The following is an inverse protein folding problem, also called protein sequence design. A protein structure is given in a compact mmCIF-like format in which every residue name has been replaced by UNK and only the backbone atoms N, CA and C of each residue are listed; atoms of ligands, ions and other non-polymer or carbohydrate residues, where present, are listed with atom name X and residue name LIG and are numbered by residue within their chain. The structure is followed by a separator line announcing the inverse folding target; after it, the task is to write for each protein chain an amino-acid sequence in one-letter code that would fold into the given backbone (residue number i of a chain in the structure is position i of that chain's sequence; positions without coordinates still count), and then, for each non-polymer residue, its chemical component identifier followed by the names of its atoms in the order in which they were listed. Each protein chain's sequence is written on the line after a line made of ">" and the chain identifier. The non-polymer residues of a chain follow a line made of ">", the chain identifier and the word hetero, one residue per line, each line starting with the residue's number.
data_IF_074953515274
#
_entry.id   IF_074953515274
#
_cell.length_a   1.000
_cell.length_b   1.000
_cell.length_c   1.000
_cell.angle_alpha   90.00
_cell.angle_beta   90.00
_cell.angle_gamma   90.00
#
_symmetry.space_group_name_H-M   'P 1'
#
loop_
_entity.id
_entity.type
_entity.pdbx_description
1 polymer ?
#
# COMPACT_ATOMS: atom_id res chain seq x y z
N UNK A 1 38.65 -34.07 -16.76
CA UNK A 1 38.64 -34.79 -15.62
C UNK A 1 38.84 -33.13 -14.37
N UNK A 2 37.82 -33.16 -13.98
CA UNK A 2 37.39 -31.93 -12.70
C UNK A 2 36.17 -31.91 -12.25
N UNK A 3 35.66 -32.99 -11.48
CA UNK A 3 34.43 -32.57 -10.09
C UNK A 3 34.16 -32.07 -9.27
N UNK A 4 33.88 -31.08 -9.18
CA UNK A 4 33.19 -30.54 -7.75
C UNK A 4 31.84 -30.64 -7.38
N UNK A 5 31.93 -31.32 -6.57
CA UNK A 5 30.43 -32.08 -5.20
C UNK A 5 30.22 -30.75 -4.70
N UNK A 6 29.66 -30.28 -4.54
CA UNK A 6 28.85 -29.24 -3.40
C UNK A 6 28.26 -30.13 -2.28
N UNK A 7 28.34 -30.33 -1.67
CA UNK A 7 27.20 -31.01 0.13
C UNK A 7 27.25 -30.37 0.79
N UNK A 8 25.63 -30.02 0.40
CA UNK A 8 24.59 -28.93 1.27
C UNK A 8 23.98 -29.68 2.30
N UNK A 9 23.58 -29.48 3.34
CA UNK A 9 23.92 -30.32 4.96
C UNK A 9 22.67 -29.73 4.98
N UNK A 10 21.63 -30.33 5.64
CA UNK A 10 20.28 -29.85 5.90
C UNK A 10 20.36 -30.06 7.32
N UNK A 11 20.11 -29.44 8.28
CA UNK A 11 19.85 -29.38 9.83
C UNK A 11 19.17 -28.17 10.41
N UNK A 12 18.19 -28.15 11.35
CA UNK A 12 17.40 -29.69 11.55
C UNK A 12 15.93 -28.77 12.61
N UNK A 13 14.80 -29.23 11.94
CA UNK A 13 13.73 -29.14 12.80
C UNK A 13 13.76 -30.12 13.96
N UNK A 14 13.33 -29.04 15.37
CA UNK A 14 13.39 -29.24 16.52
C UNK A 14 11.78 -28.97 17.35
N UNK A 15 10.51 -29.55 17.26
CA UNK A 15 9.90 -29.24 18.16
C UNK A 15 10.30 -29.44 19.50
N UNK A 16 8.94 -28.72 20.04
CA UNK A 16 8.27 -29.39 21.62
C UNK A 16 8.44 -28.29 23.02
N UNK A 17 7.30 -27.89 23.50
CA UNK A 17 7.52 -27.06 24.59
C UNK A 17 5.64 -27.61 25.20
N UNK A 18 5.13 -28.21 25.85
CA UNK A 18 3.57 -28.23 25.98
C UNK A 18 2.86 -26.80 26.65
N UNK A 19 1.61 -26.86 26.78
CA UNK A 19 0.99 -25.39 27.54
C UNK A 19 0.83 -26.07 29.20
N UNK A 20 0.15 -25.12 29.93
CA UNK A 20 0.09 -25.00 31.54
C UNK A 20 -1.85 -25.71 31.29
N UNK A 21 -2.08 -26.59 31.71
CA UNK A 21 -3.32 -27.00 32.63
C UNK A 21 -3.22 -26.19 34.13
N UNK A 22 -4.83 -26.51 34.41
CA UNK A 22 -5.08 -25.66 34.96
C UNK A 22 -5.11 -26.23 36.98
N UNK A 23 -5.98 -25.92 37.84
CA UNK A 23 -5.54 -26.02 39.30
C UNK A 23 -7.30 -25.83 39.62
N UNK A 24 -8.06 -26.49 40.01
CA UNK A 24 -9.29 -26.62 40.76
C UNK A 24 -8.79 -26.85 42.09
N UNK A 25 -8.76 -26.21 43.00
CA UNK A 25 -9.14 -26.07 44.92
C UNK A 25 -10.37 -25.34 45.01
N UNK A 26 -11.51 -26.52 45.35
CA UNK A 26 -12.64 -25.86 46.23
C UNK A 26 -12.15 -26.33 47.68
N UNK A 27 -12.42 -25.23 48.36
CA UNK A 27 -12.95 -25.76 49.81
C UNK A 27 -14.09 -24.13 50.40
N UNK A 28 -15.54 -24.48 50.70
CA UNK A 28 -15.83 -23.90 51.58
C UNK A 28 -16.53 -23.36 51.97
N UNK A 29 -17.84 -22.63 52.75
CA UNK A 29 -18.50 -21.79 52.89
C UNK A 29 -18.70 -21.92 54.82
N UNK A 30 -19.15 -20.77 55.33
CA UNK A 30 -20.16 -20.58 56.01
C UNK A 30 -21.05 -19.37 55.90
N UNK A 31 -22.27 -19.12 55.95
CA UNK A 31 -23.30 -18.23 56.24
C UNK A 31 -23.37 -17.25 57.14
N UNK A 32 -24.05 -16.16 56.70
CA UNK A 32 -24.93 -15.82 57.69
C UNK A 32 -24.97 -13.96 58.05
N UNK A 33 -25.32 -13.20 57.41
CA UNK A 33 -26.85 -12.39 58.62
C UNK A 33 -27.17 -11.34 57.60
N UNK A 34 -28.59 -11.06 57.93
CA UNK A 34 -29.54 -10.58 56.67
C UNK A 34 -29.39 -8.57 56.95
N UNK A 35 -29.79 -8.22 56.03
CA UNK A 35 -30.66 -6.77 55.50
C UNK A 35 -30.75 -5.49 56.46
N UNK A 36 -30.59 -4.46 56.10
CA UNK A 36 -32.14 -3.52 55.42
C UNK A 36 -31.44 -2.58 54.09
N UNK A 37 -32.65 -2.45 53.07
CA UNK A 37 -32.50 -1.75 52.71
C UNK A 37 -32.14 -0.72 52.79
N UNK A 38 -31.48 0.62 52.09
CA UNK A 38 -31.34 1.82 51.65
C UNK A 38 -31.83 2.33 49.78
N UNK A 39 -32.99 2.77 50.11
CA UNK A 39 -33.03 3.61 48.97
C UNK A 39 -32.14 4.34 48.02
N UNK A 40 -32.19 4.48 46.80
CA UNK A 40 -31.67 5.49 45.45
C UNK A 40 -31.04 6.15 45.60
N UNK A 41 -29.97 6.36 44.80
CA UNK A 41 -29.54 7.48 43.87
C UNK A 41 -28.38 6.95 43.02
N UNK A 42 -29.18 7.11 41.50
CA UNK A 42 -28.57 7.07 40.52
C UNK A 42 -27.38 8.51 40.57
N UNK A 43 -26.15 7.98 40.80
CA UNK A 43 -25.55 8.97 40.15
C UNK A 43 -25.26 8.62 38.38
N UNK A 44 -25.44 9.94 37.46
CA UNK A 44 -24.30 9.97 36.50
C UNK A 44 -22.94 9.48 36.53
N UNK A 45 -22.57 7.77 35.89
CA UNK A 45 -21.86 7.63 35.46
C UNK A 45 -21.12 9.18 34.47
N UNK A 46 -20.18 9.52 34.97
CA UNK A 46 -19.36 10.73 34.49
C UNK A 46 -18.44 9.22 33.80
N UNK A 47 -19.13 8.79 33.05
CA UNK A 47 -18.02 7.79 31.80
C UNK A 47 -17.23 9.42 30.98
N UNK A 48 -16.21 9.20 31.40
CA UNK A 48 -15.25 10.31 30.80
C UNK A 48 -15.46 10.04 29.21
N UNK A 49 -16.28 10.45 28.34
CA UNK A 49 -16.80 10.48 26.93
C UNK A 49 -15.18 10.61 26.52
N UNK A 50 -15.08 9.61 25.57
CA UNK A 50 -13.25 9.26 25.38
C UNK A 50 -13.54 10.43 24.15
N UNK A 51 -12.26 11.00 24.35
CA UNK A 51 -12.73 12.39 23.20
C UNK A 51 -12.39 11.43 21.46
N UNK A 52 -13.54 11.94 20.94
CA UNK A 52 -13.37 11.93 19.84
C UNK A 52 -12.28 11.80 18.90
N UNK A 53 -11.66 11.12 17.92
CA UNK A 53 -10.47 11.59 17.26
C UNK A 53 -10.66 12.58 16.53
N UNK A 54 -9.93 13.52 17.02
CA UNK A 54 -10.27 14.95 15.97
C UNK A 54 -8.68 14.70 14.75
N UNK A 55 -8.82 15.02 13.08
CA UNK A 55 -7.97 14.69 12.52
C UNK A 55 -7.08 16.13 12.43
N UNK A 56 -6.21 16.31 12.37
CA UNK A 56 -5.21 17.47 12.20
C UNK A 56 -6.11 18.78 11.41
N UNK A 57 -6.03 19.76 12.44
CA UNK A 57 -7.08 20.81 11.41
C UNK A 57 -6.21 21.12 10.18
N UNK A 58 -4.87 21.44 9.85
CA UNK A 58 -4.38 21.35 8.45
C UNK A 58 -3.78 20.08 8.15
N UNK A 59 -5.24 19.32 7.62
CA UNK A 59 -4.98 18.34 6.49
C UNK A 59 -4.72 19.04 4.86
N UNK A 60 -3.86 17.73 3.90
CA UNK A 60 -3.95 18.79 2.95
C UNK A 60 -5.76 18.08 2.42
N UNK A 61 -5.51 18.80 0.48
CA UNK A 61 -6.99 18.01 0.30
C UNK A 61 -6.62 16.36 0.03
N UNK A 62 -8.16 16.19 -0.31
CA UNK A 62 -8.30 14.91 -0.37
C UNK A 62 -7.67 14.17 -2.08
N UNK A 63 -6.82 13.36 -1.84
CA UNK A 63 -6.04 12.60 -3.35
C UNK A 63 -7.30 13.05 -4.42
N UNK A 64 -8.35 12.35 -4.08
CA UNK A 64 -9.63 12.81 -5.24
C UNK A 64 -9.96 13.80 -5.93
N UNK A 65 -9.58 14.66 -4.85
CA UNK A 65 -9.45 16.51 -5.90
C UNK A 65 -8.04 16.54 -6.25
N UNK A 66 -6.90 16.24 -6.12
CA UNK A 66 -6.07 16.46 -7.04
C UNK A 66 -5.75 15.37 -8.06
N UNK A 67 -6.63 14.60 -8.37
CA UNK A 67 -5.80 13.95 -9.66
C UNK A 67 -6.84 14.23 -10.69
N UNK A 68 -6.67 13.91 -12.15
CA UNK A 68 -7.60 13.47 -13.67
C UNK A 68 -7.65 12.38 -13.76
N UNK A 69 -8.39 12.07 -14.59
CA UNK A 69 -8.73 10.53 -14.91
C UNK A 69 -7.61 10.04 -16.06
N UNK A 70 -6.88 9.24 -15.77
CA UNK A 70 -5.64 9.08 -16.65
C UNK A 70 -6.17 8.76 -18.15
N UNK A 71 -5.62 9.41 -19.12
CA UNK A 71 -5.58 9.29 -20.67
C UNK A 71 -5.01 8.40 -21.38
N UNK A 72 -4.64 7.49 -21.80
CA UNK A 72 -3.65 6.18 -22.66
C UNK A 72 -3.02 7.25 -23.73
N UNK A 73 -1.81 7.72 -23.60
CA UNK A 73 -1.40 8.52 -25.06
C UNK A 73 -0.98 8.05 -26.24
N UNK A 74 -1.08 9.05 -27.30
CA UNK A 74 -0.88 8.65 -28.50
C UNK A 74 0.71 8.08 -28.72
N UNK A 75 1.32 8.64 -27.87
CA UNK A 75 2.82 8.29 -28.57
C UNK A 75 3.71 7.00 -27.80
N UNK A 76 2.49 6.64 -26.75
CA UNK A 76 2.77 4.93 -26.29
C UNK A 76 2.34 4.23 -26.55
N UNK A 77 1.71 4.37 -28.04
CA UNK A 77 1.54 3.14 -29.43
C UNK A 77 2.43 2.81 -29.96
N UNK A 78 3.59 3.59 -29.88
CA UNK A 78 5.29 3.55 -30.03
C UNK A 78 6.24 3.09 -29.84
N UNK A 79 7.16 2.36 -30.45
CA UNK A 79 8.29 1.52 -29.76
C UNK A 79 9.27 2.42 -30.22
N UNK A 80 9.37 3.50 -29.40
CA UNK A 80 9.85 4.71 -29.51
C UNK A 80 10.84 5.18 -27.94
N UNK A 81 11.25 6.23 -28.02
CA UNK A 81 11.65 7.21 -26.83
C UNK A 81 10.55 7.47 -26.20
N UNK A 82 9.82 8.57 -26.87
CA UNK A 82 8.47 8.70 -26.60
C UNK A 82 7.24 8.14 -26.35
N UNK A 83 7.94 7.23 -26.98
CA UNK A 83 6.74 6.02 -26.53
C UNK A 83 6.53 5.56 -25.34
N UNK A 84 8.10 5.14 -24.76
CA UNK A 84 8.37 4.95 -23.76
C UNK A 84 8.15 5.87 -22.13
N UNK A 85 8.66 7.26 -22.49
CA UNK A 85 8.25 8.10 -22.00
C UNK A 85 6.51 8.40 -21.49
N UNK A 86 6.00 8.80 -22.36
CA UNK A 86 4.36 8.74 -22.53
C UNK A 86 4.11 7.94 -21.78
N UNK A 87 4.42 6.70 -22.15
CA UNK A 87 3.86 5.46 -21.24
C UNK A 87 4.66 5.40 -19.92
N UNK A 88 5.27 5.79 -18.89
CA UNK A 88 5.58 5.12 -18.08
C UNK A 88 4.96 7.08 -16.81
N UNK A 89 4.60 7.36 -17.98
CA UNK A 89 3.96 9.11 -16.88
C UNK A 89 2.41 8.59 -17.18
N UNK A 90 1.99 8.07 -18.03
CA UNK A 90 0.66 7.61 -18.05
C UNK A 90 0.33 6.22 -16.49
N UNK A 91 1.63 5.59 -16.76
CA UNK A 91 1.79 4.50 -15.19
C UNK A 91 1.63 5.38 -14.20
N UNK A 92 2.42 6.40 -13.88
CA UNK A 92 2.29 7.20 -12.60
C UNK A 92 0.80 8.05 -12.27
N UNK A 93 0.53 8.22 -13.37
CA UNK A 93 -1.04 8.57 -13.41
C UNK A 93 -1.72 8.38 -13.17
N UNK A 94 -1.93 6.90 -13.71
CA UNK A 94 -2.97 5.65 -13.45
C UNK A 94 -2.45 5.33 -11.57
N UNK A 95 -1.47 5.13 -11.47
CA UNK A 95 -1.12 4.90 -10.05
C UNK A 95 -1.77 6.07 -8.99
N UNK A 96 -1.69 7.20 -9.35
CA UNK A 96 -1.91 8.28 -8.37
C UNK A 96 -3.65 8.15 -8.04
N UNK A 97 -4.19 7.54 -9.29
CA UNK A 97 -5.83 8.19 -9.63
C UNK A 97 -6.26 6.79 -8.97
N UNK A 98 -5.73 5.41 -8.98
CA UNK A 98 -5.95 4.42 -8.01
C UNK A 98 -5.57 4.62 -6.66
N UNK A 99 -4.63 5.39 -6.29
CA UNK A 99 -4.50 5.73 -4.92
C UNK A 99 -5.37 6.65 -4.70
N UNK A 100 -6.30 7.40 -5.10
CA UNK A 100 -7.15 8.39 -5.03
C UNK A 100 -8.46 8.14 -5.20
N UNK A 101 -8.58 6.88 -5.90
CA UNK A 101 -10.59 6.52 -6.04
C UNK A 101 -11.05 5.01 -5.76
N UNK A 102 -9.91 4.23 -5.60
CA UNK A 102 -9.92 2.98 -5.25
C UNK A 102 -9.94 2.48 -6.76
N UNK A 103 -9.72 2.75 -8.21
CA UNK A 103 -10.31 2.36 -9.58
C UNK A 103 -8.84 2.05 -10.03
N UNK A 104 -7.98 0.93 -10.48
CA UNK A 104 -6.76 0.56 -10.76
C UNK A 104 -6.87 -0.22 -12.03
N UNK A 105 -8.12 0.23 -12.77
CA UNK A 105 -8.35 -0.68 -13.82
C UNK A 105 -7.37 0.21 -15.31
N UNK A 106 -7.04 1.66 -15.12
CA UNK A 106 -6.35 2.01 -15.64
C UNK A 106 -4.78 1.69 -15.88
N UNK A 107 -4.69 1.04 -14.73
CA UNK A 107 -2.86 0.63 -14.48
C UNK A 107 -2.86 -1.11 -15.03
N UNK A 108 -3.79 -1.67 -14.28
CA UNK A 108 -3.69 -3.28 -14.53
C UNK A 108 -3.95 -3.63 -15.64
N UNK A 109 -4.50 -3.17 -16.97
CA UNK A 109 -5.15 -3.69 -17.99
C UNK A 109 -2.77 -3.19 -18.73
N UNK A 110 -2.13 -2.77 -18.82
CA UNK A 110 -0.67 -2.00 -18.23
C UNK A 110 0.51 -3.52 -17.70
N UNK A 111 0.15 -3.95 -16.96
CA UNK A 111 0.61 -4.50 -15.87
C UNK A 111 1.28 -5.82 -16.30
N UNK A 112 2.12 -6.99 -16.35
CA UNK A 112 2.40 -7.88 -15.93
C UNK A 112 1.87 -8.53 -14.97
N UNK A 113 1.35 -10.04 -14.99
CA UNK A 113 0.91 -10.44 -13.56
C UNK A 113 1.90 -10.53 -12.69
N UNK A 114 3.17 -10.43 -13.17
CA UNK A 114 3.69 -10.56 -12.30
C UNK A 114 4.57 -8.93 -11.76
N UNK A 115 4.21 -7.94 -11.95
CA UNK A 115 4.46 -7.10 -11.44
C UNK A 115 3.72 -6.27 -9.84
N UNK A 116 5.26 -6.39 -9.06
CA UNK A 116 5.03 -6.36 -7.49
C UNK A 116 4.49 -5.11 -7.36
N UNK A 117 4.82 -4.04 -8.11
CA UNK A 117 4.65 -2.08 -8.19
C UNK A 117 3.36 -2.85 -8.70
N UNK A 118 2.25 -3.14 -9.43
CA UNK A 118 1.02 -2.98 -10.33
C UNK A 118 0.42 -3.78 -8.90
N UNK A 119 1.08 -4.94 -8.58
CA UNK A 119 0.10 -5.53 -7.41
C UNK A 119 0.24 -4.72 -6.16
N UNK A 120 0.88 -3.96 -6.11
CA UNK A 120 1.03 -3.09 -4.52
C UNK A 120 0.00 -1.57 -4.73
N UNK A 121 0.40 -1.28 -5.91
CA UNK A 121 -0.80 -0.47 -6.29
C UNK A 121 -2.18 -0.98 -6.28
N UNK A 122 -2.82 -2.38 -6.71
CA UNK A 122 -3.81 -2.52 -6.90
C UNK A 122 -4.70 -2.78 -5.59
N UNK A 123 -3.48 -3.51 -4.58
CA UNK A 123 -4.02 -3.54 -3.15
C UNK A 123 -4.39 -2.71 -2.51
N UNK A 124 -3.83 -1.56 -2.61
CA UNK A 124 -3.87 0.30 -2.43
C UNK A 124 -5.34 0.79 -2.52
N UNK A 125 -5.33 0.53 -4.09
CA UNK A 125 -6.82 0.69 -4.52
C UNK A 125 -8.34 -0.22 -4.03
N UNK A 126 -7.74 -1.11 -3.85
CA UNK A 126 -9.11 -2.27 -2.73
C UNK A 126 -9.12 -1.75 -1.68
N UNK A 127 -8.02 -1.07 -0.95
CA UNK A 127 -8.55 -0.31 0.40
C UNK A 127 -9.51 0.90 0.03
N UNK A 128 -9.03 1.38 -0.35
CA UNK A 128 -9.59 3.02 -0.67
C UNK A 128 -10.95 2.39 -1.23
N UNK A 129 -11.24 1.71 -2.43
CA UNK A 129 -12.59 1.42 -2.72
C UNK A 129 -13.38 1.16 -1.66
N UNK A 130 -12.83 -0.03 -0.98
CA UNK A 130 -13.79 -0.37 0.22
C UNK A 130 -14.22 0.65 1.45
N UNK A 131 -13.37 1.86 1.13
CA UNK A 131 -13.92 2.88 2.16
C UNK A 131 -12.93 2.46 4.07
N UNK A 132 -11.70 1.52 3.60
CA UNK A 132 -11.03 1.40 5.03
C UNK A 132 -9.62 2.57 4.88
N UNK A 133 -9.86 2.97 3.60
CA UNK A 133 -8.66 4.17 3.46
C UNK A 133 -9.07 5.38 3.08
N UNK A 134 -8.94 6.45 3.53
CA UNK A 134 -9.17 7.77 2.85
C UNK A 134 -7.74 8.69 3.21
N UNK A 135 -7.38 8.80 1.45
CA UNK A 135 -6.18 9.65 1.33
C UNK A 135 -6.02 11.07 1.16
N UNK A 136 -5.08 11.86 2.14
CA UNK A 136 -5.17 13.18 1.80
C UNK A 136 -3.90 13.57 1.41
N UNK A 137 -3.29 14.38 0.59
CA UNK A 137 -2.33 14.47 -0.17
C UNK A 137 -1.70 13.60 -1.22
N UNK A 138 -0.44 13.01 -1.15
CA UNK A 138 0.34 11.96 -1.02
C UNK A 138 0.50 12.03 -2.81
N UNK A 139 0.12 13.27 -3.82
CA UNK A 139 0.35 13.59 -5.14
C UNK A 139 1.97 12.81 -5.13
N UNK A 140 2.11 11.62 -6.30
CA UNK A 140 3.73 10.84 -6.76
C UNK A 140 3.75 12.07 -7.79
N UNK A 141 4.71 12.83 -8.26
CA UNK A 141 5.20 13.42 -9.41
C UNK A 141 6.70 12.45 -10.05
N UNK A 142 6.69 12.57 -11.04
CA UNK A 142 8.06 12.42 -11.64
C UNK A 142 8.62 12.72 -12.83
N UNK A 143 10.60 12.92 -12.47
CA UNK A 143 11.13 13.50 -13.61
C UNK A 143 11.61 12.21 -14.34
N UNK A 144 11.69 12.38 -15.57
CA UNK A 144 12.12 10.93 -16.26
C UNK A 144 13.88 11.61 -16.61
N UNK A 145 14.51 10.32 -15.75
CA UNK A 145 16.43 10.75 -15.78
C UNK A 145 16.99 9.65 -16.64
N UNK A 146 15.99 8.98 -16.87
CA UNK A 146 16.93 7.99 -18.32
C UNK A 146 15.98 6.88 -19.23
N UNK A 147 16.05 6.56 -20.24
CA UNK A 147 15.65 5.78 -21.32
C UNK A 147 16.42 5.25 -22.04
N UNK A 148 16.57 3.56 -21.75
CA UNK A 148 17.21 2.78 -22.55
C UNK A 148 16.15 1.94 -23.05
N UNK A 149 16.12 1.62 -25.00
CA UNK A 149 15.61 0.64 -25.01
C UNK A 149 16.69 -0.42 -25.77
N UNK A 150 15.34 -1.50 -25.42
CA UNK A 150 16.15 -2.93 -25.42
C UNK A 150 15.42 -3.53 -27.35
N UNK A 151 15.92 -3.23 -28.49
CA UNK A 151 15.00 -3.60 -29.40
C UNK A 151 15.01 -5.55 -29.76
N UNK A 152 16.06 -5.98 -29.32
CA UNK A 152 15.95 -7.45 -30.02
C UNK A 152 14.89 -7.75 -29.21
N UNK A 153 14.56 -7.65 -27.40
CA UNK A 153 13.94 -7.88 -26.39
C UNK A 153 12.56 -7.52 -26.72
N UNK A 154 12.41 -5.78 -27.53
CA UNK A 154 11.39 -5.24 -27.39
C UNK A 154 11.36 -4.43 -26.33
N UNK A 155 12.33 -4.53 -25.37
CA UNK A 155 12.15 -3.81 -23.82
C UNK A 155 12.46 -1.67 -23.53
N UNK A 156 12.43 -1.79 -22.15
CA UNK A 156 12.58 -0.48 -22.54
C UNK A 156 13.21 -0.78 -20.65
N UNK A 157 14.25 0.17 -20.62
CA UNK A 157 14.41 0.34 -19.12
C UNK A 157 14.25 2.09 -18.56
N UNK A 158 13.86 2.40 -17.89
CA UNK A 158 13.04 3.82 -17.58
C UNK A 158 13.40 4.56 -16.45
N UNK A 159 14.59 4.91 -15.79
CA UNK A 159 14.72 5.62 -15.29
C UNK A 159 14.27 6.81 -14.66
N UNK A 160 13.78 7.18 -13.10
CA UNK A 160 12.73 7.56 -12.87
C UNK A 160 13.40 9.02 -11.75
N UNK A 161 13.20 10.07 -11.25
CA UNK A 161 13.30 10.34 -9.56
C UNK A 161 11.57 10.87 -9.85
N UNK A 162 11.50 10.19 -8.68
CA UNK A 162 10.24 10.55 -8.10
C UNK A 162 9.79 10.79 -6.92
N UNK A 163 9.01 12.12 -6.62
CA UNK A 163 8.35 12.34 -5.74
C UNK A 163 7.40 12.50 -5.43
N UNK A 164 6.96 12.18 -4.02
CA UNK A 164 5.99 12.12 -3.38
C UNK A 164 5.79 13.07 -2.34
N UNK A 165 4.56 13.69 -2.23
CA UNK A 165 3.93 14.95 -1.67
C UNK A 165 3.58 14.40 -0.26
N UNK A 166 3.71 15.14 0.82
CA UNK A 166 3.02 15.10 2.67
C UNK A 166 2.06 14.29 1.90
N UNK A 167 1.47 13.69 3.24
CA UNK A 167 0.39 12.51 2.87
C UNK A 167 -0.21 12.11 4.28
N UNK A 168 -1.60 12.06 4.48
CA UNK A 168 -1.95 11.49 5.83
C UNK A 168 -3.24 10.61 5.42
N UNK A 169 -3.21 9.15 5.49
CA UNK A 169 -4.04 8.35 5.49
C UNK A 169 -5.34 7.99 6.71
N UNK A 170 -6.36 8.17 6.74
CA UNK A 170 -7.52 8.23 7.79
C UNK A 170 -8.35 6.63 7.17
N UNK A 171 -8.92 6.15 8.22
CA UNK A 171 -10.37 4.90 8.33
C UNK A 171 -11.24 5.88 8.23
N UNK A 172 -12.33 5.07 8.17
CA UNK A 172 -13.28 5.48 8.17
C UNK A 172 -14.10 6.29 9.42
N UNK A 173 -13.41 6.01 10.24
CA UNK A 173 -14.18 6.61 12.17
C UNK A 173 -12.76 8.15 11.53
N UNK A 174 -12.17 8.27 10.52
CA UNK A 174 -10.86 9.44 11.11
C UNK A 174 -10.21 9.29 11.90
N UNK A 175 -9.82 8.16 11.96
CA UNK A 175 -8.11 7.74 12.62
C UNK A 175 -7.30 7.36 11.91
N UNK A 176 -6.09 8.32 11.71
CA UNK A 176 -5.12 8.41 10.93
C UNK A 176 -4.12 6.98 11.15
N UNK A 177 -3.80 6.44 10.14
CA UNK A 177 -3.24 5.43 9.64
C UNK A 177 -2.29 4.96 9.56
N UNK A 178 -1.81 5.88 8.62
CA UNK A 178 -0.30 6.58 8.27
C UNK A 178 -0.58 7.87 7.93
N UNK A 179 0.65 8.40 8.17
CA UNK A 179 1.28 9.63 8.01
C UNK A 179 2.83 9.66 7.23
N UNK A 180 2.88 10.73 6.24
CA UNK A 180 4.28 10.75 5.58
C UNK A 180 5.03 12.15 5.68
N UNK A 181 5.92 13.24 5.69
CA UNK A 181 6.36 14.16 5.33
C UNK A 181 6.53 14.15 3.52
N UNK A 182 6.65 13.21 3.47
CA UNK A 182 6.55 12.61 1.61
C UNK A 182 8.02 12.76 1.46
N UNK A 183 8.85 13.08 0.32
CA UNK A 183 10.24 12.48 -0.04
C UNK A 183 10.13 12.10 -1.82
N UNK A 184 11.75 12.10 -1.69
CA UNK A 184 11.77 11.31 -3.56
C UNK A 184 12.63 10.48 -3.31
N UNK A 185 12.72 9.58 -4.65
CA UNK A 185 13.27 8.25 -4.23
C UNK A 185 13.53 8.11 -6.41
N UNK A 186 15.17 7.45 -6.38
CA UNK A 186 15.27 7.27 -7.84
C UNK A 186 14.85 5.63 -8.16
N UNK A 187 13.86 5.51 -9.13
CA UNK A 187 13.69 4.16 -9.24
C UNK A 187 13.98 3.75 -11.08
N UNK A 188 13.98 2.85 -11.47
CA UNK A 188 14.11 2.38 -12.77
C UNK A 188 12.70 1.22 -12.93
N UNK A 189 12.27 1.85 -13.90
CA UNK A 189 11.05 0.54 -14.35
C UNK A 189 11.59 -0.26 -16.03
N UNK A 190 10.91 -1.16 -15.67
CA UNK A 190 11.26 -2.06 -16.93
C UNK A 190 10.06 -2.58 -17.21
N UNK A 191 9.55 -2.28 -18.86
CA UNK A 191 8.59 -2.23 -19.49
C UNK A 191 9.16 -3.15 -20.97
N UNK A 192 8.00 -3.64 -21.11
CA UNK A 192 7.92 -4.42 -22.87
C UNK A 192 6.75 -3.70 -23.94
N UNK A 193 7.29 -3.93 -25.17
CA UNK A 193 6.30 -3.67 -25.81
C UNK A 193 5.59 -4.14 -26.91
N UNK A 194 4.64 -5.13 -27.00
CA UNK A 194 4.17 -6.17 -27.64
C UNK A 194 2.77 -5.39 -28.05
N UNK A 195 2.67 -5.54 -29.71
CA UNK A 195 0.98 -5.01 -30.03
C UNK A 195 0.90 -3.56 -30.30
N UNK A 196 1.54 -3.32 -30.05
CA UNK A 196 1.62 -1.29 -30.15
C UNK A 196 1.13 -1.40 -28.57
N UNK A 197 1.07 -2.11 -27.29
CA UNK A 197 1.03 -1.57 -26.50
C UNK A 197 2.37 -2.12 -25.75
N UNK A 198 2.51 -1.16 -24.83
CA UNK A 198 3.86 -1.24 -23.33
C UNK A 198 2.79 -2.17 -22.33
N UNK A 199 3.67 -2.78 -21.66
CA UNK A 199 3.45 -2.89 -20.44
C UNK A 199 4.41 -3.17 -19.31
N UNK A 200 3.86 -2.51 -17.74
CA UNK A 200 4.90 -2.59 -16.76
C UNK A 200 5.32 -4.11 -16.50
N UNK A 201 6.25 -4.18 -16.57
CA UNK A 201 7.30 -5.99 -16.06
C UNK A 201 7.41 -5.76 -14.52
N UNK A 202 8.21 -4.62 -14.19
CA UNK A 202 8.97 -4.83 -12.80
C UNK A 202 8.99 -3.02 -12.64
N UNK A 203 9.33 -2.51 -11.31
CA UNK A 203 9.73 -1.14 -11.33
C UNK A 203 10.89 -1.72 -9.30
N UNK A 204 11.45 -0.65 -9.74
CA UNK A 204 12.85 -1.02 -8.18
C UNK A 204 13.89 0.10 -8.04
N UNK A 205 14.61 0.26 -7.19
CA UNK A 205 15.58 0.96 -6.93
C UNK A 205 16.82 0.70 -7.71
N UNK A 206 17.31 1.86 -7.90
CA UNK A 206 18.94 1.98 -8.93
C UNK A 206 19.69 1.15 -7.99
N UNK A 207 20.58 0.11 -7.60
CA UNK A 207 21.40 -0.75 -6.93
C UNK A 207 22.51 0.39 -6.71
#
# INVERSE_FOLDING_TARGET
>A
MAAIAVLLACAGCSTQGDPPEPTTGAVESPASSADPIAESSTEPDDDPATPAPTLPADLPEPLADLVTEPVYPEAAREFTHDGAAAFIQYVMDASNWADATGDASFLIDFCSEESEYCKSVANRAIMVASGEVTRFGGVVTADITSIELYSEESDALIGLSARLDPYVDVDAKQLILAESEGGAVDAVFHAEFRDNQWRLLAAGDTP
#
